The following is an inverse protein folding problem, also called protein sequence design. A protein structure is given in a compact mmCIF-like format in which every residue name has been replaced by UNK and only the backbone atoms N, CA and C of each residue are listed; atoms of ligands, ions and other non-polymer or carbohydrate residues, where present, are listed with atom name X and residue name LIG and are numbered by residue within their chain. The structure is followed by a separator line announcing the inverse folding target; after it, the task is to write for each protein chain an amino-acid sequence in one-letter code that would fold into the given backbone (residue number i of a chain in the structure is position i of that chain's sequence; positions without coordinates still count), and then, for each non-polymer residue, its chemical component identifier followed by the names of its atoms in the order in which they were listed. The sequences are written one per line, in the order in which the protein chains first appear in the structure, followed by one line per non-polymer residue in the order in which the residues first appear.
data_IF_971275862683
#
_entry.id   IF_971275862683
#
_cell.length_a   1.000
_cell.length_b   1.000
_cell.length_c   1.000
_cell.angle_alpha   90.00
_cell.angle_beta   90.00
_cell.angle_gamma   90.00
#
_symmetry.space_group_name_H-M   'P 1'
#
loop_
_entity.id
_entity.type
_entity.pdbx_description
1 polymer ?
#
# COMPACT_ATOMS: atom_id res chain seq x y z
N UNK A 1 -21.63 23.18 -8.41
CA UNK A 1 -21.12 21.69 -8.35
C UNK A 1 -21.32 21.31 -9.48
N UNK A 2 -20.52 20.72 -10.13
CA UNK A 2 -20.76 20.53 -11.78
C UNK A 2 -19.68 18.95 -11.90
N UNK A 3 -20.43 17.89 -11.80
CA UNK A 3 -20.41 16.60 -12.36
C UNK A 3 -19.92 16.56 -13.81
N UNK A 4 -19.32 15.74 -14.50
CA UNK A 4 -19.12 15.52 -15.56
C UNK A 4 -18.72 14.16 -15.64
N UNK A 5 -19.91 13.58 -15.81
CA UNK A 5 -19.92 11.67 -16.26
C UNK A 5 -19.49 11.76 -18.15
N UNK A 6 -17.98 11.30 -18.61
CA UNK A 6 -17.96 10.66 -19.40
C UNK A 6 -18.44 9.19 -19.94
N UNK A 7 -19.72 9.34 -20.06
CA UNK A 7 -20.29 7.83 -20.71
C UNK A 7 -20.02 7.82 -22.12
N UNK A 8 -18.72 6.59 -22.53
CA UNK A 8 -18.85 6.40 -23.80
C UNK A 8 -19.50 5.04 -23.73
N UNK A 9 -20.75 5.34 -25.07
CA UNK A 9 -21.79 4.48 -25.37
C UNK A 9 -21.39 3.78 -26.81
N UNK A 10 -21.24 2.17 -27.10
CA UNK A 10 -20.92 2.10 -28.73
C UNK A 10 -21.10 0.17 -28.06
N UNK A 11 -22.16 -0.14 -28.40
CA UNK A 11 -23.16 -0.72 -29.88
C UNK A 11 -22.84 -2.10 -29.99
N UNK A 12 -23.63 -3.61 -29.48
CA UNK A 12 -24.56 -3.86 -30.23
C UNK A 12 -23.94 -5.05 -31.10
N UNK A 13 -23.72 -6.21 -30.92
CA UNK A 13 -23.98 -7.54 -32.42
C UNK A 13 -24.42 -8.79 -31.70
N UNK A 14 -25.08 -9.50 -31.95
CA UNK A 14 -25.75 -10.72 -31.84
C UNK A 14 -25.08 -12.44 -32.55
N UNK A 15 -25.82 -12.81 -31.34
CA UNK A 15 -25.70 -14.82 -32.01
C UNK A 15 -24.71 -15.61 -32.62
N UNK A 16 -24.43 -16.43 -32.44
CA UNK A 16 -23.78 -17.96 -32.44
C UNK A 16 -23.34 -18.71 -31.78
N UNK A 17 -24.21 -19.75 -31.67
CA UNK A 17 -23.96 -21.36 -30.67
C UNK A 17 -23.07 -22.15 -32.11
N UNK A 18 -22.09 -22.92 -31.30
CA UNK A 18 -21.62 -24.21 -31.45
C UNK A 18 -20.67 -24.82 -30.88
N UNK A 19 -20.82 -25.87 -30.81
CA UNK A 19 -21.10 -27.50 -29.91
C UNK A 19 -19.02 -27.81 -30.09
N UNK A 20 -18.22 -28.86 -29.49
CA UNK A 20 -17.19 -29.35 -29.61
C UNK A 20 -16.17 -29.20 -29.16
N UNK A 21 -14.95 -29.70 -28.31
CA UNK A 21 -14.73 -31.05 -28.15
C UNK A 21 -13.27 -31.62 -28.65
N UNK A 22 -12.56 -32.01 -28.07
CA UNK A 22 -11.64 -32.46 -28.05
C UNK A 22 -10.11 -32.40 -27.08
N UNK A 23 -9.76 -33.33 -26.83
CA UNK A 23 -8.16 -33.15 -25.72
C UNK A 23 -6.90 -33.35 -26.60
N UNK A 24 -5.86 -32.92 -25.59
CA UNK A 24 -4.43 -33.16 -25.53
C UNK A 24 -3.13 -32.62 -26.70
N UNK A 25 -3.08 -31.75 -26.27
CA UNK A 25 -1.38 -32.14 -26.94
C UNK A 25 -0.41 -30.58 -26.13
N UNK A 26 0.26 -31.94 -25.78
CA UNK A 26 1.41 -31.78 -24.86
C UNK A 26 2.44 -30.62 -25.34
N UNK A 27 3.12 -29.79 -24.54
CA UNK A 27 4.35 -29.15 -24.81
C UNK A 27 5.36 -29.00 -23.61
N UNK A 28 6.70 -29.54 -23.65
CA UNK A 28 7.39 -29.75 -22.62
C UNK A 28 8.02 -28.83 -21.51
N UNK A 29 7.79 -28.76 -20.13
CA UNK A 29 7.99 -28.55 -19.06
C UNK A 29 9.30 -28.91 -19.39
N UNK A 30 10.22 -27.49 -19.51
CA UNK A 30 11.65 -27.30 -19.29
C UNK A 30 11.57 -27.18 -17.97
N UNK A 31 12.48 -27.93 -16.71
CA UNK A 31 12.41 -28.26 -15.55
C UNK A 31 13.74 -26.58 -15.16
N UNK A 32 12.99 -26.15 -14.94
CA UNK A 32 13.58 -24.83 -14.07
C UNK A 32 13.55 -24.47 -12.37
N UNK A 33 14.09 -24.87 -11.77
CA UNK A 33 14.25 -25.14 -10.15
C UNK A 33 12.72 -24.42 -9.78
N UNK A 34 11.89 -25.44 -8.94
CA UNK A 34 11.35 -24.41 -7.81
C UNK A 34 12.28 -23.69 -7.07
N UNK A 35 12.39 -22.56 -7.18
CA UNK A 35 13.46 -21.82 -6.05
C UNK A 35 12.64 -21.52 -5.12
N UNK A 36 12.67 -21.89 -3.91
CA UNK A 36 11.68 -21.99 -2.73
C UNK A 36 11.04 -21.04 -2.26
N UNK A 37 9.75 -21.21 -2.84
CA UNK A 37 8.51 -20.50 -1.93
C UNK A 37 9.16 -19.75 -0.94
N UNK A 38 8.98 -18.75 -0.57
CA UNK A 38 9.19 -18.28 0.52
C UNK A 38 7.77 -18.83 1.62
N UNK A 39 8.74 -19.37 2.29
CA UNK A 39 7.41 -20.67 3.20
C UNK A 39 6.79 -19.47 3.74
N UNK A 40 5.02 -19.56 4.03
CA UNK A 40 4.88 -18.68 4.96
C UNK A 40 5.69 -18.05 6.22
N UNK A 41 6.21 -16.96 6.32
CA UNK A 41 6.48 -16.69 7.22
C UNK A 41 5.98 -16.85 8.86
N UNK A 42 6.93 -17.40 9.69
CA UNK A 42 6.06 -17.59 11.05
C UNK A 42 5.40 -16.77 11.35
N UNK A 43 4.00 -17.40 11.96
CA UNK A 43 3.28 -16.15 12.36
C UNK A 43 3.81 -15.41 13.28
N UNK A 44 3.99 -14.39 13.32
CA UNK A 44 5.20 -13.45 14.87
C UNK A 44 6.34 -12.73 14.49
N UNK A 45 6.75 -13.12 12.90
CA UNK A 45 8.53 -12.99 12.75
C UNK A 45 8.08 -11.42 12.17
N UNK A 46 8.63 -10.36 12.18
CA UNK A 46 8.30 -8.63 11.67
C UNK A 46 9.90 -9.21 10.74
N UNK A 47 9.67 -8.17 9.69
CA UNK A 47 10.73 -8.24 8.28
C UNK A 47 12.16 -8.07 9.07
N UNK A 48 13.17 -7.81 7.92
CA UNK A 48 14.15 -7.01 8.55
C UNK A 48 14.10 -5.62 8.28
N UNK A 49 14.75 -5.14 8.97
CA UNK A 49 14.52 -3.44 9.42
C UNK A 49 15.36 -2.95 8.40
N UNK A 50 15.14 -2.00 8.00
CA UNK A 50 15.70 -0.93 7.10
C UNK A 50 15.74 0.30 7.89
N UNK A 51 16.59 1.11 7.58
CA UNK A 51 17.29 2.30 8.10
C UNK A 51 16.07 3.89 7.50
N UNK A 52 15.84 4.61 8.55
CA UNK A 52 15.26 5.84 8.33
C UNK A 52 15.96 6.61 7.12
N UNK A 53 14.63 6.65 5.89
CA UNK A 53 15.43 7.47 4.67
C UNK A 53 15.75 9.22 5.40
N UNK A 54 16.54 9.64 4.49
CA UNK A 54 17.65 10.63 5.09
C UNK A 54 16.43 12.09 4.75
N UNK A 55 16.06 12.88 5.97
CA UNK A 55 15.29 14.00 5.52
C UNK A 55 13.99 13.83 6.01
N UNK A 56 13.95 12.47 6.24
CA UNK A 56 11.96 12.15 6.68
C UNK A 56 11.92 12.98 7.76
N UNK A 57 10.97 13.47 7.95
CA UNK A 57 10.46 14.94 8.95
C UNK A 57 10.34 14.06 10.58
N UNK A 58 11.33 14.68 11.20
CA UNK A 58 11.13 14.10 12.47
C UNK A 58 10.08 14.31 13.67
N UNK A 59 9.01 15.13 12.83
CA UNK A 59 7.81 15.43 13.49
C UNK A 59 6.99 14.66 13.24
N UNK A 60 7.15 13.70 12.25
CA UNK A 60 6.11 12.57 12.05
C UNK A 60 6.00 11.74 13.29
N UNK A 61 4.85 11.39 13.83
CA UNK A 61 4.62 10.60 14.88
C UNK A 61 5.07 8.62 14.54
N UNK A 62 5.87 8.22 15.34
CA UNK A 62 6.32 6.98 15.09
C UNK A 62 5.52 6.03 15.63
N UNK A 63 4.48 5.16 15.64
CA UNK A 63 4.78 3.50 16.54
C UNK A 63 6.02 3.05 17.18
N UNK A 64 6.48 3.22 18.22
CA UNK A 64 7.60 3.11 18.69
C UNK A 64 7.74 1.34 19.48
N UNK A 65 6.44 0.53 19.21
CA UNK A 65 6.41 -0.58 18.78
C UNK A 65 6.52 -1.45 17.33
N UNK A 66 6.82 -0.66 16.44
CA UNK A 66 6.67 -1.01 14.97
C UNK A 66 8.14 -0.59 14.60
N UNK A 67 8.36 -1.70 13.35
CA UNK A 67 10.13 -1.67 13.00
C UNK A 67 9.88 -1.35 11.58
N UNK A 68 10.58 -0.77 10.93
CA UNK A 68 10.57 -0.04 9.42
C UNK A 68 11.44 -0.79 8.52
N UNK A 69 10.48 -1.94 7.35
CA UNK A 69 10.71 -2.54 7.21
C UNK A 69 10.57 -2.18 5.41
N UNK A 70 10.40 -0.89 4.62
CA UNK A 70 10.38 -0.46 3.67
C UNK A 70 10.35 1.00 3.53
N UNK A 71 10.86 1.93 3.05
CA UNK A 71 10.84 3.23 3.29
C UNK A 71 11.19 3.47 1.84
N UNK A 72 11.04 4.49 1.03
CA UNK A 72 11.38 5.13 -0.25
C UNK A 72 10.55 6.70 0.04
N UNK A 73 11.70 7.86 -0.75
CA UNK A 73 10.76 9.11 -1.05
C UNK A 73 11.10 9.38 -2.43
N UNK A 74 10.24 10.80 -2.98
CA UNK A 74 9.79 11.05 -4.02
C UNK A 74 9.84 12.70 -4.25
N UNK A 75 10.56 13.16 -5.31
CA UNK A 75 10.78 14.28 -5.28
C UNK A 75 10.02 14.51 -6.54
N UNK A 76 8.69 15.63 -6.96
CA UNK A 76 8.40 15.92 -8.11
C UNK A 76 7.48 17.21 -7.98
N UNK A 77 8.11 17.89 -8.64
CA UNK A 77 6.99 19.47 -9.01
C UNK A 77 7.31 20.29 -7.94
N UNK A 78 8.26 19.68 -6.72
CA UNK A 78 8.76 20.27 -5.65
C UNK A 78 8.02 20.07 -4.21
N UNK A 79 7.28 18.90 -4.31
CA UNK A 79 6.81 18.39 -3.26
C UNK A 79 7.44 17.03 -3.13
N UNK A 80 7.80 17.05 -1.63
CA UNK A 80 8.22 15.55 -1.00
C UNK A 80 7.41 14.69 -0.58
N UNK A 81 7.41 13.68 -1.06
CA UNK A 81 6.57 12.44 -0.73
C UNK A 81 6.91 11.46 -0.32
N UNK A 82 6.88 10.57 1.09
CA UNK A 82 7.72 9.48 1.84
C UNK A 82 6.52 8.13 1.90
N UNK A 83 6.74 6.92 1.28
CA UNK A 83 6.04 5.97 1.22
C UNK A 83 6.81 5.04 2.55
N UNK A 84 6.33 4.69 3.66
CA UNK A 84 6.95 4.07 4.75
C UNK A 84 6.25 2.40 5.21
N UNK A 85 6.42 1.40 5.47
CA UNK A 85 6.26 0.30 5.97
C UNK A 85 6.27 0.04 6.93
N UNK A 86 5.89 -0.01 7.91
CA UNK A 86 5.97 -0.67 9.20
C UNK A 86 5.05 -1.60 10.07
N UNK A 87 6.00 -2.57 10.64
CA UNK A 87 5.26 -3.93 10.88
C UNK A 87 5.45 -3.38 12.48
N UNK A 88 4.54 -3.90 13.62
CA UNK A 88 4.14 -4.41 14.14
C UNK A 88 3.71 -5.84 14.96
N UNK A 89 3.44 -6.44 16.08
CA UNK A 89 2.84 -7.58 16.31
C UNK A 89 1.87 -7.21 16.81
N UNK A 90 1.51 -5.73 17.49
CA UNK A 90 0.32 -5.38 18.19
C UNK A 90 -0.62 -5.07 16.97
N UNK A 91 -2.27 -5.20 17.77
CA UNK A 91 -3.43 -5.76 16.90
C UNK A 91 -3.44 -3.63 16.14
N UNK A 92 -3.99 -3.99 14.64
CA UNK A 92 -4.59 -2.92 13.85
C UNK A 92 -4.98 -1.98 14.36
N UNK A 93 -6.26 -2.37 15.04
CA UNK A 93 -7.05 -1.28 15.78
C UNK A 93 -6.49 -0.65 17.05
N UNK A 94 -4.96 -0.87 17.50
CA UNK A 94 -3.96 0.10 18.53
C UNK A 94 -3.60 1.07 17.86
N UNK A 95 -2.80 0.32 16.40
CA UNK A 95 -2.10 1.28 15.70
C UNK A 95 -2.99 2.36 14.54
N UNK A 96 -4.44 2.19 14.38
CA UNK A 96 -4.84 2.92 14.17
C UNK A 96 -5.89 4.06 14.91
N UNK A 97 -6.00 3.34 16.47
CA UNK A 97 -5.84 4.57 17.35
C UNK A 97 -4.84 5.52 17.43
N UNK A 98 -3.40 5.11 17.30
CA UNK A 98 -2.40 5.63 17.93
C UNK A 98 -2.41 6.53 16.58
N UNK A 99 -2.14 6.29 15.29
CA UNK A 99 -2.30 7.27 14.04
C UNK A 99 -2.93 8.47 13.88
N UNK A 100 -4.43 8.05 14.22
CA UNK A 100 -6.09 8.96 14.25
C UNK A 100 -5.82 9.81 14.94
N UNK A 101 -4.91 10.07 16.27
CA UNK A 101 -5.20 10.95 17.14
C UNK A 101 -3.77 11.98 16.84
N UNK A 102 -2.82 11.40 16.54
CA UNK A 102 -1.46 12.10 16.63
C UNK A 102 -1.32 12.49 15.18
N UNK A 103 -1.21 11.80 13.94
CA UNK A 103 -1.72 12.65 12.76
C UNK A 103 -2.66 13.96 12.28
N UNK A 104 -3.32 13.90 13.87
CA UNK A 104 -4.74 15.09 13.33
C UNK A 104 -4.31 15.95 14.85
N UNK A 105 -3.41 15.80 15.81
CA UNK A 105 -2.30 16.73 16.52
C UNK A 105 -1.32 17.39 15.95
N UNK A 106 -1.21 18.59 16.53
CA UNK A 106 -0.53 19.49 15.56
C UNK A 106 0.06 19.57 13.87
N UNK A 107 0.76 19.67 13.57
CA UNK A 107 1.00 20.30 12.03
C UNK A 107 1.08 19.35 10.93
N UNK A 108 0.05 17.83 11.33
CA UNK A 108 -0.08 16.76 10.27
C UNK A 108 -1.78 17.08 10.00
N UNK A 109 -2.56 16.63 8.63
CA UNK A 109 -3.92 16.29 8.61
C UNK A 109 -3.81 15.47 7.83
N UNK A 110 -4.83 14.19 8.25
CA UNK A 110 -4.98 12.91 7.25
C UNK A 110 -6.19 13.20 6.30
N UNK A 111 -5.17 12.76 5.02
CA UNK A 111 -6.32 12.76 3.97
C UNK A 111 -7.54 11.94 3.53
N UNK A 112 -6.85 10.55 3.77
CA UNK A 112 -7.53 8.84 3.49
C UNK A 112 -6.73 8.21 4.75
N UNK A 113 -7.68 7.07 4.48
CA UNK A 113 -7.67 5.98 5.94
C UNK A 113 -8.02 4.67 5.39
N UNK A 114 -7.48 3.80 5.15
CA UNK A 114 -7.69 2.52 5.01
C UNK A 114 -7.42 1.22 5.85
N UNK A 115 -8.19 0.58 6.37
CA UNK A 115 -7.90 -0.36 7.14
C UNK A 115 -8.25 -1.88 6.53
N UNK A 116 -7.70 -2.85 6.95
CA UNK A 116 -8.09 -4.46 6.46
C UNK A 116 -8.20 -5.01 7.97
N UNK A 117 -8.06 -6.69 7.72
CA UNK A 117 -8.11 -7.39 8.82
C UNK A 117 -6.76 -7.27 9.68
N UNK A 118 -5.31 -7.16 8.71
CA UNK A 118 -4.35 -7.16 9.35
C UNK A 118 -3.36 -5.58 9.13
N UNK A 119 -3.88 -4.80 8.43
CA UNK A 119 -3.39 -3.58 7.63
C UNK A 119 -4.01 -2.52 8.11
N UNK A 120 -3.47 -1.26 8.32
CA UNK A 120 -3.81 -0.08 8.51
C UNK A 120 -2.69 1.18 7.11
N UNK A 121 -3.82 1.74 6.95
CA UNK A 121 -2.66 3.03 5.96
C UNK A 121 -3.35 4.40 5.81
N UNK A 122 -2.48 4.88 5.60
CA UNK A 122 -2.85 6.61 5.67
C UNK A 122 -2.17 7.12 5.36
N UNK A 123 -2.52 8.22 4.33
CA UNK A 123 -1.81 9.20 3.81
C UNK A 123 -2.18 10.64 4.17
N UNK A 124 -1.30 11.28 4.87
CA UNK A 124 -1.03 13.03 5.59
C UNK A 124 -0.04 13.66 4.67
N UNK A 125 -0.77 15.09 4.83
CA UNK A 125 0.02 16.20 4.80
C UNK A 125 0.47 16.84 5.71
N UNK A 126 1.50 17.65 5.61
CA UNK A 126 1.27 19.09 6.47
C UNK A 126 0.80 19.92 6.51
N UNK A 127 0.41 20.54 7.26
CA UNK A 127 -0.59 21.43 7.50
C UNK A 127 0.08 23.26 6.80
N UNK A 128 1.30 23.13 7.71
CA UNK A 128 2.16 24.56 7.49
C UNK A 128 2.74 24.43 5.59
N UNK A 129 2.60 22.84 5.27
CA UNK A 129 3.26 23.15 4.21
C UNK A 129 2.60 21.46 3.28
N UNK A 130 2.03 21.96 2.34
CA UNK A 130 1.18 21.20 1.50
C UNK A 130 2.18 20.26 0.65
N UNK A 131 3.38 20.93 0.51
CA UNK A 131 4.19 20.05 -0.37
C UNK A 131 4.96 18.92 0.14
N UNK A 132 4.75 18.70 1.42
CA UNK A 132 5.68 17.63 2.28
C UNK A 132 3.86 16.55 2.64
N UNK A 133 3.97 15.14 2.11
CA UNK A 133 3.40 14.36 2.22
C UNK A 133 4.33 12.85 2.55
N UNK A 134 3.11 12.04 3.54
CA UNK A 134 3.53 10.53 3.48
C UNK A 134 2.73 9.46 3.54
N UNK A 135 2.63 8.25 3.42
CA UNK A 135 1.74 7.03 2.88
C UNK A 135 2.17 6.32 4.09
#
# INVERSE_FOLDING_TARGET
MSFRVIALAGLVLLAGCTSGGGSAGASPSTTLSPEPSPLARPSGQLDAEVSMPPGFPSDVPIYTKARLTASASFVSSGQVSWGMEWETLDSVAKVKTFYSVKLNQGDWTISVTGSGSNTFAATFSRKSNSHVLGT
#
